data_IF_832699205573
#
_entry.id   IF_832699205573
#
_cell.length_a   1.000
_cell.length_b   1.000
_cell.length_c   1.000
_cell.angle_alpha   90.00
_cell.angle_beta   90.00
_cell.angle_gamma   90.00
#
_symmetry.space_group_name_H-M   'P 1'
#
loop_
_entity.id
_entity.type
_entity.pdbx_description
1 polymer ?
#
# COMPACT_ATOMS: atom_id res chain seq x y z
N UNK A 1 -13.07 34.61 -22.38
CA UNK A 1 -11.83 33.78 -22.01
C UNK A 1 -11.13 33.40 -20.63
N UNK A 2 -11.39 32.82 -20.00
CA UNK A 2 -11.32 32.56 -18.57
C UNK A 2 -9.72 31.32 -18.83
N UNK A 3 -8.93 31.67 -18.58
CA UNK A 3 -7.65 31.58 -18.71
C UNK A 3 -7.59 30.07 -17.48
N UNK A 4 -7.48 28.96 -17.81
CA UNK A 4 -7.44 27.43 -17.02
C UNK A 4 -6.08 27.84 -16.26
N UNK A 5 -6.19 27.64 -14.70
CA UNK A 5 -4.75 28.06 -14.19
C UNK A 5 -4.16 26.85 -14.10
N UNK A 6 -2.66 27.16 -14.93
CA UNK A 6 -1.69 26.07 -14.81
C UNK A 6 -0.98 25.82 -13.70
N UNK A 7 -1.05 25.21 -13.13
CA UNK A 7 -1.25 24.32 -12.01
C UNK A 7 0.63 23.64 -12.65
N UNK A 8 1.29 24.59 -12.03
CA UNK A 8 2.94 24.57 -12.08
C UNK A 8 3.23 23.97 -11.08
N UNK A 9 3.46 22.62 -10.65
CA UNK A 9 4.01 22.35 -8.97
C UNK A 9 5.43 22.21 -9.19
N UNK A 10 5.92 23.43 -8.10
CA UNK A 10 7.34 23.84 -7.66
C UNK A 10 8.29 22.89 -6.52
N UNK A 11 7.22 22.56 -5.49
CA UNK A 11 7.54 21.71 -3.95
C UNK A 11 6.05 21.40 -3.20
N UNK A 12 7.51 20.71 -2.01
CA UNK A 12 6.55 19.90 -1.54
C UNK A 12 5.13 20.21 -0.54
N UNK A 13 5.36 21.50 0.07
CA UNK A 13 4.51 22.67 0.54
C UNK A 13 2.57 22.37 -0.31
N UNK A 14 2.80 22.39 -1.71
CA UNK A 14 1.25 22.28 -2.42
C UNK A 14 0.95 20.81 -2.36
N UNK A 15 1.11 19.62 -1.77
CA UNK A 15 0.59 18.22 -1.54
C UNK A 15 -1.14 18.47 -0.78
N UNK A 16 -0.72 18.91 0.79
CA UNK A 16 -2.13 19.27 1.32
C UNK A 16 -3.50 19.49 0.26
N UNK A 17 -3.32 20.39 -0.10
CA UNK A 17 -3.71 21.32 -1.12
C UNK A 17 -4.31 20.29 -2.22
N UNK A 18 -3.35 19.68 -2.88
CA UNK A 18 -3.36 18.15 -3.93
C UNK A 18 -4.42 17.41 -3.22
N UNK A 19 -4.62 16.96 -2.34
CA UNK A 19 -5.20 15.38 -1.51
C UNK A 19 -7.10 16.23 -1.48
N UNK A 20 -6.88 17.54 -0.64
CA UNK A 20 -8.26 18.07 -1.00
C UNK A 20 -8.73 18.76 -2.18
N UNK A 21 -8.17 18.47 -3.05
CA UNK A 21 -8.25 18.42 -4.61
C UNK A 21 -8.50 17.25 -5.53
N UNK A 22 -8.30 15.78 -5.04
CA UNK A 22 -8.81 14.48 -5.42
C UNK A 22 -10.29 14.58 -5.26
N UNK A 23 -10.98 14.09 -6.07
CA UNK A 23 -12.29 14.04 -5.96
C UNK A 23 -12.47 13.04 -6.58
N UNK A 24 -13.51 11.70 -6.58
CA UNK A 24 -13.91 10.97 -7.18
C UNK A 24 -14.92 11.29 -8.24
N UNK A 25 -14.81 10.65 -9.39
CA UNK A 25 -15.08 11.05 -10.76
C UNK A 25 -17.01 11.19 -10.45
N UNK A 26 -17.56 11.76 -11.35
CA UNK A 26 -19.01 11.57 -10.79
C UNK A 26 -19.62 10.39 -11.19
N UNK A 27 -19.10 9.42 -11.98
CA UNK A 27 -19.43 7.84 -12.19
C UNK A 27 -19.35 7.00 -10.61
N UNK A 28 -18.16 7.36 -10.19
CA UNK A 28 -17.84 6.91 -9.02
C UNK A 28 -18.55 7.00 -7.62
N UNK A 29 -18.67 9.03 -7.47
CA UNK A 29 -19.69 9.43 -7.29
C UNK A 29 -20.96 9.02 -6.82
N UNK A 30 -21.31 8.70 -8.07
CA UNK A 30 -23.00 8.35 -8.16
C UNK A 30 -23.15 6.85 -8.21
N UNK A 31 -22.14 5.78 -8.16
CA UNK A 31 -21.98 4.03 -8.00
C UNK A 31 -21.82 4.05 -6.39
N UNK A 32 -21.23 4.47 -5.61
CA UNK A 32 -20.69 4.24 -4.88
C UNK A 32 -21.08 5.52 -3.34
N UNK A 33 -21.73 6.68 -3.81
CA UNK A 33 -21.24 8.22 -2.84
C UNK A 33 -22.69 8.22 -1.99
N UNK A 34 -23.55 7.79 -2.33
CA UNK A 34 -25.03 7.15 -1.46
C UNK A 34 -25.53 5.92 -1.62
N UNK A 35 -24.86 5.31 -0.93
CA UNK A 35 -25.27 3.82 -0.49
C UNK A 35 -26.68 3.54 0.07
N UNK A 36 -27.64 2.76 0.06
CA UNK A 36 -28.96 2.08 0.60
C UNK A 36 -28.42 2.09 1.94
N UNK A 37 -29.39 2.36 2.75
CA UNK A 37 -29.13 2.84 4.40
C UNK A 37 -29.50 1.27 4.75
N UNK A 38 -30.15 0.25 4.11
CA UNK A 38 -30.15 -1.12 4.70
C UNK A 38 -30.04 -2.06 2.75
N UNK A 39 -29.53 -2.82 3.28
CA UNK A 39 -29.36 -4.28 2.14
C UNK A 39 -29.23 -5.60 2.33
N UNK A 40 -29.69 -6.53 1.42
CA UNK A 40 -29.12 -7.85 1.62
C UNK A 40 -28.02 -8.41 0.79
N UNK A 41 -27.09 -8.87 1.63
CA UNK A 41 -25.76 -9.73 0.47
C UNK A 41 -25.87 -10.38 0.33
N UNK A 42 -26.75 -11.64 0.82
CA UNK A 42 -27.19 -12.74 0.08
C UNK A 42 -28.55 -13.17 0.56
N UNK A 43 -29.34 -13.71 -0.56
CA UNK A 43 -30.82 -14.01 -0.62
C UNK A 43 -30.97 -15.16 0.62
N UNK A 44 -32.23 -14.99 1.61
CA UNK A 44 -32.14 -15.35 2.77
C UNK A 44 -31.50 -14.78 3.95
N UNK A 45 -30.37 -13.83 3.93
CA UNK A 45 -30.23 -13.34 4.83
C UNK A 45 -30.91 -12.05 5.41
N UNK A 46 -30.73 -11.87 6.68
CA UNK A 46 -31.43 -10.28 7.26
C UNK A 46 -31.37 -9.10 6.64
N UNK A 47 -31.78 -7.94 6.65
CA UNK A 47 -31.28 -6.74 6.31
C UNK A 47 -30.50 -5.88 6.92
N UNK A 48 -29.18 -5.77 7.31
CA UNK A 48 -28.66 -5.13 8.01
C UNK A 48 -27.91 -4.03 6.97
N UNK A 49 -27.13 -3.17 8.03
CA UNK A 49 -26.39 -1.82 7.41
C UNK A 49 -25.26 -1.92 7.08
N UNK A 50 -24.79 -1.91 5.67
CA UNK A 50 -23.29 -2.91 5.16
C UNK A 50 -22.51 -1.00 4.51
N UNK A 51 -21.61 -0.99 4.53
CA UNK A 51 -20.66 -0.06 3.84
C UNK A 51 -20.28 -0.35 2.64
N UNK A 52 -20.24 0.93 1.38
CA UNK A 52 -19.85 0.37 0.66
C UNK A 52 -18.48 1.05 0.13
N UNK A 53 -17.64 0.46 -0.11
CA UNK A 53 -16.09 1.38 -0.62
C UNK A 53 -16.57 2.75 -1.07
N UNK A 54 -15.41 3.31 -0.16
CA UNK A 54 -15.31 4.87 -0.47
C UNK A 54 -15.09 5.04 -1.72
N UNK A 55 -15.76 6.20 -2.64
CA UNK A 55 -15.85 6.55 -4.03
C UNK A 55 -13.93 6.73 -4.47
N UNK A 56 -13.09 7.49 -4.02
CA UNK A 56 -11.83 7.39 -4.31
C UNK A 56 -11.06 6.02 -4.15
N UNK A 57 -11.22 5.32 -3.02
CA UNK A 57 -10.76 4.60 -3.24
C UNK A 57 -10.93 3.57 -3.84
N UNK A 58 -12.48 2.95 -3.93
CA UNK A 58 -12.56 2.14 -5.26
C UNK A 58 -12.51 2.64 -6.36
N UNK A 59 -12.27 3.90 -6.69
CA UNK A 59 -11.32 4.41 -8.01
C UNK A 59 -9.70 4.25 -8.19
N UNK A 60 -9.05 4.40 -7.26
CA UNK A 60 -7.73 4.29 -7.37
C UNK A 60 -7.46 2.82 -6.90
N UNK A 61 -7.87 1.84 -6.74
CA UNK A 61 -7.59 0.48 -6.58
C UNK A 61 -7.83 -0.84 -7.65
N UNK A 62 -9.18 -0.07 -8.62
CA UNK A 62 -9.54 -0.42 -9.55
C UNK A 62 -8.29 -0.25 -10.97
N UNK A 63 -8.12 1.09 -10.97
CA UNK A 63 -7.07 1.52 -11.82
C UNK A 63 -5.52 0.87 -11.65
N UNK A 64 -5.20 1.12 -10.12
CA UNK A 64 -4.23 0.53 -9.68
C UNK A 64 -3.98 -0.94 -9.99
N UNK A 65 -5.11 -1.85 -9.39
CA UNK A 65 -5.06 -3.27 -10.02
C UNK A 65 -4.07 -3.50 -11.63
N UNK A 66 -5.03 -2.68 -12.85
CA UNK A 66 -4.83 -3.14 -13.45
C UNK A 66 -3.26 -2.71 -13.91
N UNK A 67 -2.55 -1.55 -13.69
CA UNK A 67 -1.24 -0.56 -14.03
C UNK A 67 -1.03 -1.62 -13.47
N UNK A 68 -0.90 -2.15 -12.08
CA UNK A 68 0.12 -3.27 -11.22
C UNK A 68 0.63 -4.49 -12.47
N UNK A 69 -0.16 -4.56 -13.06
CA UNK A 69 0.03 -5.71 -14.20
C UNK A 69 1.37 -5.68 -14.80
N UNK A 70 0.96 -4.36 -15.57
CA UNK A 70 2.04 -4.00 -16.74
C UNK A 70 2.81 -3.73 -15.82
N UNK A 71 3.34 -2.95 -14.86
CA UNK A 71 4.57 -2.85 -13.95
C UNK A 71 5.83 -3.74 -13.66
N UNK A 72 4.02 -4.82 -13.67
CA UNK A 72 5.27 -6.31 -12.99
C UNK A 72 5.91 -6.91 -14.10
N UNK A 73 5.28 -6.92 -15.15
CA UNK A 73 5.87 -7.56 -16.13
C UNK A 73 6.69 -6.47 -17.32
N UNK A 74 6.64 -4.99 -16.91
CA UNK A 74 7.78 -4.35 -17.79
C UNK A 74 8.75 -4.73 -17.96
N UNK A 75 10.07 -4.35 -18.87
CA UNK A 75 10.97 -4.46 -18.74
C UNK A 75 11.95 -5.71 -18.47
N UNK A 76 11.02 -6.78 -18.87
CA UNK A 76 11.45 -8.16 -18.79
C UNK A 76 10.91 -9.12 -20.04
N UNK A 77 11.19 -10.47 -20.52
CA UNK A 77 10.59 -11.44 -21.49
C UNK A 77 9.14 -11.50 -21.34
N UNK A 78 9.08 -11.15 -20.29
CA UNK A 78 7.15 -11.31 -20.27
C UNK A 78 6.27 -10.60 -20.82
N UNK A 79 6.75 -8.67 -21.01
CA UNK A 79 6.13 -7.63 -21.09
C UNK A 79 4.97 -8.24 -22.43
N UNK A 80 5.14 -8.70 -23.24
CA UNK A 80 4.12 -9.17 -24.37
C UNK A 80 2.81 -9.97 -23.80
N UNK A 81 2.94 -10.60 -22.42
CA UNK A 81 1.74 -11.15 -21.55
C UNK A 81 1.08 -10.27 -20.84
N UNK A 82 1.74 -8.80 -20.52
CA UNK A 82 0.77 -8.22 -19.86
C UNK A 82 -0.75 -7.61 -20.39
N UNK A 83 -1.00 -7.58 -21.32
CA UNK A 83 -2.39 -7.00 -21.65
C UNK A 83 -2.89 -8.64 -22.41
N UNK A 84 -2.94 -9.65 -22.02
CA UNK A 84 -3.57 -10.64 -21.33
C UNK A 84 -4.22 -10.86 -20.46
N UNK A 85 -3.18 -10.77 -19.40
CA UNK A 85 -3.63 -10.90 -18.29
C UNK A 85 -4.30 -9.37 -18.20
N UNK A 86 -4.07 -8.54 -18.34
CA UNK A 86 -5.25 -7.48 -17.66
C UNK A 86 -5.99 -7.50 -18.40
N UNK A 87 -6.22 -7.79 -20.26
CA UNK A 87 -8.01 -8.10 -20.14
C UNK A 87 -8.31 -9.26 -19.77
N UNK A 88 -7.99 -10.11 -18.93
CA UNK A 88 -8.72 -11.10 -17.77
C UNK A 88 -9.51 -10.68 -17.00
N UNK A 89 -8.49 -9.40 -16.47
CA UNK A 89 -9.17 -9.19 -14.94
C UNK A 89 -10.12 -7.69 -15.57
N UNK A 90 -10.23 -7.13 -16.64
CA UNK A 90 -11.02 -6.16 -16.73
C UNK A 90 -12.45 -7.47 -17.72
N UNK A 91 -12.09 -8.58 -18.04
CA UNK A 91 -13.33 -9.72 -18.48
C UNK A 91 -14.11 -10.09 -16.72
N UNK A 92 -13.27 -9.90 -15.62
CA UNK A 92 -13.57 -10.89 -14.68
C UNK A 92 -14.55 -9.90 -13.84
N UNK A 93 -14.76 -8.30 -14.08
CA UNK A 93 -15.37 -7.56 -13.84
C UNK A 93 -16.81 -7.87 -14.67
N UNK A 94 -16.62 -7.66 -15.79
CA UNK A 94 -17.81 -7.81 -16.88
C UNK A 94 -18.81 -9.26 -16.58
N UNK A 95 -17.64 -10.53 -15.85
CA UNK A 95 -18.49 -11.22 -15.79
C UNK A 95 -19.47 -11.18 -14.74
N UNK A 96 -19.04 -10.84 -13.61
CA UNK A 96 -19.64 -10.64 -12.47
C UNK A 96 -21.04 -9.80 -12.43
N UNK A 97 -20.79 -8.73 -13.44
CA UNK A 97 -21.65 -7.59 -13.68
C UNK A 97 -22.90 -8.68 -14.34
N UNK A 98 -22.76 -9.37 -15.56
CA UNK A 98 -23.10 -10.37 -16.28
C UNK A 98 -24.36 -10.90 -15.08
N UNK A 99 -23.48 -11.63 -13.71
CA UNK A 99 -24.03 -12.71 -13.14
C UNK A 99 -25.26 -11.73 -12.30
N UNK A 100 -24.67 -10.36 -11.67
CA UNK A 100 -25.75 -9.37 -10.97
C UNK A 100 -26.92 -9.62 -11.91
N UNK A 101 -27.03 -8.42 -13.36
CA UNK A 101 -27.86 -8.81 -14.17
C UNK A 101 -28.60 -9.68 -14.20
N UNK A 102 -28.48 -10.62 -14.47
CA UNK A 102 -29.20 -12.05 -14.40
C UNK A 102 -30.05 -12.64 -12.76
N UNK A 103 -29.67 -12.24 -11.98
CA UNK A 103 -30.10 -11.84 -10.37
C UNK A 103 -31.15 -11.44 -10.33
N UNK A 104 -30.83 -9.75 -10.80
CA UNK A 104 -31.78 -8.54 -10.84
C UNK A 104 -33.18 -8.71 -11.89
N UNK A 105 -33.12 -9.29 -12.97
CA UNK A 105 -33.97 -10.03 -13.75
C UNK A 105 -34.81 -10.66 -13.40
N UNK A 106 -34.37 -11.82 -12.69
CA UNK A 106 -35.10 -13.13 -11.86
C UNK A 106 -36.12 -12.14 -10.67
N UNK A 107 -35.49 -11.45 -10.02
CA UNK A 107 -35.94 -10.88 -8.88
C UNK A 107 -37.43 -9.70 -9.26
N UNK A 108 -36.63 -9.06 -10.50
CA UNK A 108 -38.11 -8.27 -11.22
C UNK A 108 -38.79 -8.74 -11.78
N UNK A 109 -38.61 -10.32 -12.57
CA UNK A 109 -39.83 -10.87 -12.53
C UNK A 109 -40.58 -11.88 -11.12
N UNK A 110 -39.95 -12.10 -10.30
CA UNK A 110 -40.51 -12.58 -9.39
C UNK A 110 -41.48 -11.41 -7.92
N UNK A 111 -40.82 -10.36 -8.13
CA UNK A 111 -41.74 -9.09 -8.07
C UNK A 111 -42.95 -8.93 -8.32
N UNK A 112 -43.39 -9.04 -10.18
CA UNK A 112 -44.00 -8.71 -11.16
C UNK A 112 -45.18 -9.62 -10.58
N UNK A 113 -44.72 -11.05 -10.70
CA UNK A 113 -45.42 -12.46 -10.12
C UNK A 113 -46.18 -11.66 -9.13
N UNK A 114 -45.69 -11.07 -7.69
CA UNK A 114 -45.88 -11.10 -7.17
C UNK A 114 -46.60 -9.94 -6.74
N UNK A 115 -46.48 -8.97 -7.51
CA UNK A 115 -47.56 -7.86 -8.13
C UNK A 115 -49.03 -7.83 -8.75
N UNK A 116 -48.68 -9.12 -9.52
CA UNK A 116 -50.33 -9.86 -10.09
C UNK A 116 -51.17 -10.42 -9.46
N UNK A 117 -50.85 -10.86 -7.99
CA UNK A 117 -51.47 -11.66 -7.34
C UNK A 117 -51.37 -11.25 -6.22
N UNK A 118 -52.16 -9.59 -5.83
CA UNK A 118 -52.01 -9.21 -4.41
C UNK A 118 -52.86 -9.99 -3.24
N UNK A 119 -52.10 -9.95 -2.02
CA UNK A 119 -52.91 -10.22 -0.81
C UNK A 119 -52.64 -9.37 0.73
N UNK A 120 -53.86 -9.42 1.47
CA UNK A 120 -53.65 -8.47 2.16
C UNK A 120 -53.12 -9.43 3.58
N UNK A 121 -52.38 -10.12 3.50
CA UNK A 121 -51.62 -11.04 4.78
C UNK A 121 -50.40 -10.01 4.94
N UNK A 122 -50.15 -9.81 6.34
CA UNK A 122 -48.75 -9.22 6.17
C UNK A 122 -47.29 -10.04 6.20
N UNK A 123 -47.27 -11.67 5.84
CA UNK A 123 -46.48 -12.14 5.63
C UNK A 123 -46.01 -11.75 3.73
N UNK A 124 -47.43 -11.55 3.05
CA UNK A 124 -47.08 -11.16 2.00
C UNK A 124 -46.75 -9.75 1.44
N UNK A 125 -47.20 -8.75 3.08
CA UNK A 125 -46.35 -7.44 2.77
C UNK A 125 -44.70 -7.53 3.06
N UNK A 126 -44.33 -8.30 4.16
CA UNK A 126 -43.02 -8.74 4.25
C UNK A 126 -42.30 -9.13 3.57
N UNK A 127 -43.05 -10.30 2.72
CA UNK A 127 -41.84 -11.02 1.40
C UNK A 127 -42.17 -9.90 0.06
N UNK A 128 -43.00 -9.05 0.17
CA UNK A 128 -42.29 -7.89 -1.15
C UNK A 128 -41.65 -7.30 -0.60
N UNK A 129 -41.60 -6.79 0.73
CA UNK A 129 -40.00 -5.45 1.44
C UNK A 129 -38.90 -5.89 1.38
N UNK A 130 -39.28 -7.01 1.64
CA UNK A 130 -37.69 -8.20 1.50
C UNK A 130 -37.02 -8.11 0.17
N UNK A 131 -37.92 -8.72 -0.61
CA UNK A 131 -37.59 -8.78 -2.56
C UNK A 131 -37.15 -7.51 -3.02
N UNK A 132 -38.15 -6.75 -2.71
CA UNK A 132 -38.08 -4.84 -2.99
C UNK A 132 -36.15 -4.44 -2.66
N UNK A 133 -35.69 -4.64 -1.49
CA UNK A 133 -34.86 -4.60 -0.96
C UNK A 133 -33.82 -5.23 -1.47
N UNK A 134 -34.01 -6.58 -1.52
CA UNK A 134 -32.79 -7.59 -2.46
C UNK A 134 -32.57 -6.89 -3.75
N UNK A 135 -33.67 -6.75 -4.48
CA UNK A 135 -33.29 -5.98 -5.85
C UNK A 135 -32.71 -5.13 -5.95
N UNK A 136 -33.36 -3.81 -5.29
CA UNK A 136 -32.10 -2.88 -5.04
C UNK A 136 -30.83 -2.78 -4.78
N UNK A 137 -30.58 -3.74 -3.41
CA UNK A 137 -28.87 -4.54 -2.99
C UNK A 137 -28.50 -5.09 -4.61
N UNK A 138 -29.42 -5.16 -5.36
CA UNK A 138 -28.33 -6.11 -5.96
C UNK A 138 -27.92 -5.55 -7.53
N UNK A 139 -29.25 -4.50 -7.50
CA UNK A 139 -29.26 -3.27 -8.51
C UNK A 139 -27.69 -2.39 -8.01
N UNK A 140 -27.98 -1.86 -7.11
CA UNK A 140 -26.59 -1.17 -6.47
C UNK A 140 -25.12 -1.92 -6.90
N UNK A 141 -25.23 -3.09 -6.61
CA UNK A 141 -24.02 -4.39 -6.57
C UNK A 141 -23.48 -4.32 -7.92
N UNK A 142 -24.62 -4.09 -9.13
CA UNK A 142 -24.79 -4.23 -10.80
C UNK A 142 -23.93 -2.81 -11.30
N UNK A 143 -24.12 -2.15 -10.62
CA UNK A 143 -23.75 -0.60 -10.88
C UNK A 143 -22.38 -0.33 -10.44
N UNK A 144 -21.97 -0.49 -9.32
CA UNK A 144 -20.91 -0.26 -8.55
C UNK A 144 -19.77 -1.51 -9.03
N UNK A 145 -20.04 -2.50 -9.85
CA UNK A 145 -19.02 -3.79 -10.66
C UNK A 145 -18.99 -2.75 -12.15
N UNK A 146 -20.16 -2.30 -12.61
CA UNK A 146 -20.37 -1.67 -14.11
C UNK A 146 -19.44 -0.73 -14.12
N UNK A 147 -18.95 0.45 -13.15
CA UNK A 147 -18.32 1.48 -13.27
C UNK A 147 -16.84 1.23 -13.24
N UNK A 148 -16.66 -0.03 -12.25
CA UNK A 148 -15.29 -0.67 -12.07
C UNK A 148 -14.82 -1.20 -13.06
N UNK A 149 -15.55 -2.16 -14.11
CA UNK A 149 -15.15 -2.17 -14.95
C UNK A 149 -15.13 -1.04 -16.75
N UNK A 150 -15.90 -0.23 -16.22
CA UNK A 150 -15.74 0.73 -17.26
C UNK A 150 -14.28 1.46 -17.46
N UNK A 151 -14.19 1.42 -15.71
CA UNK A 151 -12.59 2.28 -15.55
C UNK A 151 -11.54 1.60 -15.94
N UNK A 152 -11.57 0.07 -15.07
CA UNK A 152 -10.20 -0.56 -15.76
C UNK A 152 -10.35 -0.58 -17.28
N UNK A 153 -11.31 -1.14 -18.10
CA UNK A 153 -11.56 -0.96 -19.62
C UNK A 153 -10.88 0.23 -19.98
N UNK A 154 -10.72 1.12 -19.97
CA UNK A 154 -10.07 2.46 -20.23
C UNK A 154 -9.10 2.60 -19.34
N UNK A 155 -8.41 1.52 -18.32
CA UNK A 155 -6.85 1.72 -18.32
C UNK A 155 -6.34 0.88 -19.00
N UNK A 156 -7.39 -0.55 -18.98
CA UNK A 156 -6.05 -0.77 -20.23
C UNK A 156 -6.20 -0.50 -21.50
N UNK A 157 -7.04 0.00 -21.57
CA UNK A 157 -6.92 0.80 -23.28
C UNK A 157 -5.68 1.78 -22.97
N UNK A 158 -5.41 2.50 -21.83
CA UNK A 158 -4.17 3.71 -22.24
C UNK A 158 -2.62 2.81 -21.84
N UNK A 159 -2.92 1.42 -21.05
CA UNK A 159 -1.28 1.03 -20.81
C UNK A 159 -1.28 0.04 -22.33
N UNK A 160 -2.42 -0.53 -22.68
CA UNK A 160 -2.15 -1.62 -23.76
C UNK A 160 -1.92 -1.09 -25.31
N UNK A 161 -2.88 0.35 -25.48
CA UNK A 161 -3.02 0.81 -26.79
C UNK A 161 -4.00 0.36 -27.07
N UNK A 162 -4.87 -0.77 -27.07
CA UNK A 162 -6.02 -1.26 -27.68
C UNK A 162 -7.03 -1.34 -27.03
N UNK A 163 -8.29 -1.09 -27.53
CA UNK A 163 -9.75 -1.31 -27.05
C UNK A 163 -10.00 -2.20 -26.17
N UNK A 164 -10.14 -2.74 -25.16
CA UNK A 164 -11.16 -3.16 -24.06
C UNK A 164 -11.93 -3.95 -25.25
N UNK A 165 -12.20 -5.60 -25.76
CA UNK A 165 -13.98 -6.02 -25.65
C UNK A 165 -13.91 -6.91 -25.05
N UNK A 166 -15.53 -7.65 -24.64
CA UNK A 166 -15.84 -8.67 -23.98
C UNK A 166 -15.63 -9.86 -24.41
N UNK A 167 -15.37 -10.86 -23.96
CA UNK A 167 -14.92 -12.27 -24.97
C UNK A 167 -16.78 -12.89 -24.93
N UNK A 168 -17.59 -12.44 -24.65
CA UNK A 168 -18.76 -12.73 -25.21
C UNK A 168 -19.79 -11.80 -24.62
N UNK A 169 -21.04 -11.64 -25.42
CA UNK A 169 -21.57 -10.65 -24.92
C UNK A 169 -21.83 -9.09 -25.49
N UNK A 170 -22.69 -8.17 -25.70
CA UNK A 170 -22.39 -6.63 -26.32
C UNK A 170 -22.93 -5.70 -25.01
N UNK A 171 -21.28 -4.82 -24.94
CA UNK A 171 -21.41 -3.51 -23.99
C UNK A 171 -22.55 -2.45 -24.39
N UNK A 172 -23.30 -2.69 -23.63
CA UNK A 172 -24.23 -1.26 -23.60
C UNK A 172 -23.20 0.13 -23.40
N UNK A 173 -23.04 0.49 -24.66
CA UNK A 173 -21.76 1.61 -24.14
C UNK A 173 -23.02 3.22 -23.92
N UNK A 174 -22.83 3.84 -23.13
CA UNK A 174 -22.68 5.26 -23.19
C UNK A 174 -21.37 5.40 -22.62
N UNK A 175 -20.87 6.29 -24.17
CA UNK A 175 -19.97 6.71 -24.58
C UNK A 175 -20.44 8.32 -24.26
N UNK A 176 -20.08 9.06 -23.46
CA UNK A 176 -20.10 10.52 -23.22
C UNK A 176 -19.44 11.41 -22.53
N UNK A 177 -18.07 11.03 -21.80
CA UNK A 177 -16.86 12.08 -21.11
C UNK A 177 -15.44 11.82 -22.20
N UNK A 178 -15.92 11.49 -23.40
CA UNK A 178 -14.53 11.18 -24.15
C UNK A 178 -13.74 11.91 -23.76
N UNK A 179 -13.10 12.66 -23.37
CA UNK A 179 -11.70 13.29 -24.00
C UNK A 179 -10.91 14.01 -21.99
N UNK A 180 -11.28 14.20 -20.73
CA UNK A 180 -10.71 15.32 -20.24
C UNK A 180 -10.69 15.45 -18.80
N UNK A 181 -11.71 14.33 -18.07
CA UNK A 181 -10.16 13.56 -17.25
C UNK A 181 -9.61 12.55 -17.56
N UNK A 182 -8.51 12.60 -18.01
CA UNK A 182 -8.02 11.59 -18.87
C UNK A 182 -7.12 11.56 -17.76
N UNK A 183 -7.13 9.72 -17.53
CA UNK A 183 -6.03 8.67 -16.97
C UNK A 183 -4.50 9.91 -16.62
N UNK A 184 -3.90 10.61 -17.83
CA UNK A 184 -3.75 11.89 -17.78
C UNK A 184 -2.58 12.43 -16.44
N UNK A 185 -3.73 12.41 -15.74
CA UNK A 185 -3.90 13.33 -14.09
C UNK A 185 -3.09 12.01 -13.32
N UNK A 186 -3.52 10.92 -13.06
CA UNK A 186 -3.30 9.37 -11.76
C UNK A 186 -1.66 9.35 -12.10
N UNK A 187 -1.74 8.75 -13.33
CA UNK A 187 -0.32 8.09 -13.79
C UNK A 187 1.03 9.39 -13.60
N UNK A 188 0.13 10.18 -13.79
CA UNK A 188 1.22 12.09 -13.28
C UNK A 188 1.65 11.22 -11.82
N UNK A 189 0.09 11.43 -11.01
CA UNK A 189 0.34 10.84 -9.60
C UNK A 189 1.62 10.03 -9.05
N UNK A 190 1.51 8.74 -9.85
CA UNK A 190 2.21 7.69 -9.89
C UNK A 190 3.43 7.65 -10.33
N UNK A 191 3.85 8.58 -11.13
CA UNK A 191 5.29 9.11 -11.69
C UNK A 191 5.80 9.58 -10.55
N UNK A 192 4.76 10.27 -9.78
CA UNK A 192 5.37 11.08 -8.56
C UNK A 192 5.75 10.01 -7.32
N UNK A 193 4.95 9.30 -6.91
CA UNK A 193 5.07 8.41 -6.01
C UNK A 193 6.38 7.41 -6.00
N UNK A 194 6.35 6.75 -7.12
CA UNK A 194 7.77 5.76 -7.62
C UNK A 194 8.89 6.43 -7.33
N UNK A 195 8.56 7.82 -8.12
CA UNK A 195 9.91 9.13 -7.62
C UNK A 195 10.11 8.96 -6.69
N UNK A 196 9.20 9.41 -5.59
CA UNK A 196 9.66 9.80 -4.50
C UNK A 196 9.90 8.76 -2.92
N UNK A 197 9.61 6.89 -3.41
CA UNK A 197 9.35 6.14 -3.07
C UNK A 197 10.71 5.44 -3.23
N UNK A 198 11.59 5.61 -4.27
CA UNK A 198 12.46 4.55 -4.85
C UNK A 198 13.86 5.31 -5.65
N UNK A 199 13.70 6.73 -5.96
CA UNK A 199 14.81 7.58 -5.73
C UNK A 199 15.77 8.33 -4.45
N UNK A 200 17.01 7.58 -4.28
CA UNK A 200 17.36 8.42 -3.15
C UNK A 200 17.27 9.90 -3.54
N UNK A 201 16.97 10.88 -2.62
CA UNK A 201 17.39 12.07 -2.85
C UNK A 201 18.60 12.60 -2.31
N UNK A 202 19.46 12.94 -2.90
CA UNK A 202 21.12 13.26 -2.74
C UNK A 202 21.97 11.70 -2.71
N UNK A 203 23.50 11.96 -2.13
CA UNK A 203 24.23 11.01 -2.10
C UNK A 203 23.88 9.76 -0.91
N UNK A 204 24.08 8.52 -1.87
CA UNK A 204 23.67 7.45 -1.21
C UNK A 204 24.71 7.14 -0.38
N UNK A 205 24.30 6.79 0.53
CA UNK A 205 25.56 6.05 1.80
C UNK A 205 24.54 4.63 2.09
N UNK A 206 25.52 3.43 1.88
CA UNK A 206 25.27 2.25 1.94
C UNK A 206 25.65 1.70 3.55
N UNK A 207 24.69 0.97 4.29
CA UNK A 207 25.30 0.42 5.52
C UNK A 207 24.75 -0.91 5.31
N UNK A 208 25.32 -1.76 5.65
CA UNK A 208 24.73 -3.58 5.88
C UNK A 208 26.11 -4.09 6.73
N UNK A 209 25.10 -5.29 7.28
CA UNK A 209 26.13 -6.19 8.35
C UNK A 209 25.30 -7.48 8.85
N UNK A 210 25.73 -8.13 9.58
CA UNK A 210 25.08 -9.15 10.35
C UNK A 210 24.02 -8.49 11.43
N UNK A 211 23.10 -10.10 11.42
CA UNK A 211 21.95 -9.75 12.60
C UNK A 211 22.15 -9.56 13.38
N UNK A 212 23.93 -10.41 13.80
CA UNK A 212 24.58 -10.67 14.99
C UNK A 212 25.73 -9.22 15.40
N UNK A 213 24.96 -8.22 15.57
CA UNK A 213 25.40 -7.18 16.00
C UNK A 213 25.55 -6.49 17.30
N UNK A 214 25.96 -5.96 18.65
CA UNK A 214 25.66 -5.77 19.30
C UNK A 214 26.44 -4.06 19.36
N UNK A 215 27.20 -3.82 18.60
CA UNK A 215 28.22 -2.60 19.28
C UNK A 215 27.65 -1.37 18.43
N UNK A 216 26.07 -0.93 18.66
CA UNK A 216 25.57 0.16 18.18
C UNK A 216 26.19 1.54 18.26
N UNK A 217 27.43 1.73 18.94
CA UNK A 217 27.72 2.71 18.85
C UNK A 217 29.12 3.16 18.31
N UNK A 218 29.49 2.14 17.78
CA UNK A 218 30.66 2.15 17.09
C UNK A 218 29.94 2.27 15.31
N UNK A 219 28.77 1.93 15.02
CA UNK A 219 27.75 1.72 14.13
C UNK A 219 27.66 3.72 13.79
N UNK A 220 26.97 4.39 14.89
CA UNK A 220 26.29 5.63 15.23
C UNK A 220 27.73 6.52 15.15
N UNK A 221 28.34 6.67 16.10
CA UNK A 221 29.40 7.85 15.35
C UNK A 221 29.87 7.85 13.83
N UNK A 222 29.92 6.24 13.18
CA UNK A 222 30.66 6.61 12.08
C UNK A 222 29.63 6.83 11.26
N UNK A 223 28.40 7.04 11.24
CA UNK A 223 27.23 7.52 10.92
C UNK A 223 27.13 9.66 10.99
N UNK A 224 27.34 9.45 12.23
CA UNK A 224 27.51 11.23 12.74
C UNK A 224 28.73 11.65 12.11
N UNK A 225 29.48 11.02 11.34
CA UNK A 225 31.02 11.69 10.83
C UNK A 225 30.61 11.41 9.58
N UNK A 226 29.89 10.64 9.16
CA UNK A 226 29.65 10.88 7.33
C UNK A 226 28.23 11.61 7.31
N UNK A 227 27.37 11.98 7.87
CA UNK A 227 26.44 12.81 8.32
C UNK A 227 27.09 14.56 8.08
N UNK A 228 27.78 14.55 8.86
CA UNK A 228 28.34 15.90 8.95
C UNK A 228 29.20 15.72 7.62
N UNK A 229 30.05 14.90 6.57
CA UNK A 229 30.18 15.10 5.58
C UNK A 229 29.20 15.60 4.26
N UNK A 230 27.97 14.68 4.51
CA UNK A 230 26.94 14.20 3.24
C UNK A 230 25.92 14.70 4.09
N UNK A 231 25.65 16.29 4.54
CA UNK A 231 23.98 16.25 4.94
C UNK A 231 23.06 15.89 4.74
N UNK A 232 22.83 16.04 3.21
CA UNK A 232 21.71 15.33 2.46
C UNK A 232 21.68 13.88 1.92
N UNK A 233 22.74 13.12 2.73
CA UNK A 233 22.95 12.21 2.47
C UNK A 233 21.29 10.89 2.39
N UNK A 234 21.29 9.70 1.44
CA UNK A 234 20.10 8.72 2.14
C UNK A 234 20.90 7.58 2.37
N UNK A 235 20.13 7.06 3.12
CA UNK A 235 20.33 5.63 3.65
C UNK A 235 19.92 4.60 2.71
N UNK A 236 20.90 3.34 2.29
CA UNK A 236 20.52 2.24 1.61
C UNK A 236 20.95 1.20 3.01
N UNK A 237 19.61 0.17 3.30
CA UNK A 237 20.33 -0.66 3.89
C UNK A 237 19.45 -1.92 3.16
N UNK A 238 19.66 -3.43 3.45
CA UNK A 238 19.61 -4.32 3.17
C UNK A 238 18.32 -5.21 3.86
N UNK A 239 17.72 -4.65 4.79
CA UNK A 239 16.40 -4.67 5.93
C UNK A 239 15.97 -5.87 6.38
N UNK A 240 17.25 -6.26 6.80
CA UNK A 240 17.12 -7.02 8.23
C UNK A 240 16.99 -6.72 9.14
N UNK A 241 16.27 -7.26 10.32
CA UNK A 241 15.15 -7.00 11.07
C UNK A 241 15.72 -6.56 12.80
N UNK A 242 17.53 -6.66 12.58
CA UNK A 242 17.73 -6.88 13.88
C UNK A 242 19.73 -6.73 13.31
N UNK A 243 20.54 -6.41 14.01
CA UNK A 243 21.74 -5.92 14.12
C UNK A 243 21.95 -4.74 13.41
N UNK A 244 23.13 -4.88 12.62
CA UNK A 244 23.37 -3.44 11.82
C UNK A 244 22.13 -2.48 10.88
N UNK A 245 21.48 -3.23 9.85
CA UNK A 245 20.44 -2.56 9.26
C UNK A 245 19.43 -1.87 10.24
N UNK A 246 19.03 -2.57 11.12
CA UNK A 246 17.91 -1.76 12.42
C UNK A 246 18.73 -0.83 13.17
N UNK A 247 20.41 -1.12 13.35
CA UNK A 247 20.43 0.29 14.45
C UNK A 247 20.93 1.33 13.31
N UNK A 248 21.29 0.68 12.00
CA UNK A 248 21.30 2.29 11.34
C UNK A 248 20.27 2.96 10.47
N UNK A 249 18.77 1.81 10.95
CA UNK A 249 17.72 2.83 10.82
C UNK A 249 17.00 3.60 11.60
N UNK A 250 17.85 2.93 13.21
CA UNK A 250 17.38 3.57 14.33
C UNK A 250 18.19 4.63 14.75
N UNK A 251 19.39 4.99 14.08
CA UNK A 251 19.92 6.18 14.25
C UNK A 251 19.48 7.23 13.04
N UNK A 252 18.91 6.67 12.12
CA UNK A 252 18.65 7.83 10.73
C UNK A 252 16.84 8.12 11.56
N UNK A 253 16.15 7.55 12.16
CA UNK A 253 14.81 8.17 12.44
C UNK A 253 15.11 8.89 13.78
N UNK A 254 16.04 9.28 14.17
CA UNK A 254 15.75 10.05 15.22
C UNK A 254 15.73 11.64 14.44
N UNK A 255 14.84 12.36 15.88
CA UNK A 255 14.46 13.55 15.13
C UNK A 255 15.40 14.79 15.10
N UNK A 256 16.54 14.60 15.35
CA UNK A 256 17.71 15.54 15.09
C UNK A 256 18.41 15.35 14.33
N UNK A 257 18.57 13.88 13.57
CA UNK A 257 19.36 13.33 11.98
C UNK A 257 18.41 13.32 10.86
N UNK A 258 17.27 13.02 11.23
CA UNK A 258 16.32 13.39 9.87
C UNK A 258 16.63 12.29 8.44
N UNK A 259 17.39 11.54 8.47
CA UNK A 259 17.78 10.84 7.50
C UNK A 259 17.22 9.68 6.70
N UNK A 260 16.67 10.17 5.68
CA UNK A 260 15.77 9.23 4.56
C UNK A 260 16.47 7.66 4.52
N UNK A 261 16.16 6.55 4.81
CA UNK A 261 16.06 4.92 4.84
C UNK A 261 15.22 4.49 3.50
N UNK A 262 15.96 3.68 2.92
CA UNK A 262 15.65 3.00 1.87
C UNK A 262 16.15 1.63 1.88
N UNK A 263 15.14 0.46 1.74
CA UNK A 263 15.71 -0.82 2.43
C UNK A 263 15.44 -1.22 0.68
N UNK A 264 16.28 -2.04 0.92
CA UNK A 264 16.69 -2.67 -0.60
C UNK A 264 16.64 -4.26 -0.07
N UNK A 265 15.49 -4.75 0.21
CA UNK A 265 15.04 -6.39 0.81
C UNK A 265 15.16 -7.29 -0.54
N UNK A 266 15.09 -8.58 -0.56
CA UNK A 266 15.31 -9.47 -0.96
C UNK A 266 13.83 -9.75 -1.61
N UNK A 267 13.76 -9.72 -3.03
CA UNK A 267 12.39 -10.04 -3.74
C UNK A 267 12.59 -10.85 -4.34
N UNK A 268 11.99 -12.52 -3.75
CA UNK A 268 11.84 -13.76 -4.67
C UNK A 268 12.82 -14.84 -3.82
N UNK A 269 12.94 -16.02 -3.73
CA UNK A 269 13.05 -16.92 -3.69
C UNK A 269 14.55 -17.60 -4.34
N UNK A 270 15.56 -18.24 -4.17
CA UNK A 270 16.90 -18.14 -4.48
C UNK A 270 18.17 -18.12 -4.31
N UNK A 271 19.35 -18.79 -4.12
CA UNK A 271 20.29 -18.98 -3.58
C UNK A 271 21.39 -17.81 -4.19
N UNK A 272 20.72 -17.25 -5.65
CA UNK A 272 21.61 -15.73 -6.26
C UNK A 272 20.96 -14.46 -6.14
N UNK A 273 20.14 -14.56 -5.44
CA UNK A 273 18.69 -13.46 -5.08
C UNK A 273 19.67 -12.50 -4.42
N UNK A 274 20.47 -12.45 -3.58
CA UNK A 274 21.23 -11.72 -2.32
C UNK A 274 22.69 -11.05 -2.98
N UNK A 275 23.14 -11.63 -4.19
CA UNK A 275 23.96 -11.85 -5.30
C UNK A 275 23.68 -10.76 -6.19
N UNK A 276 22.26 -10.79 -6.78
CA UNK A 276 21.74 -9.86 -7.51
C UNK A 276 21.51 -8.73 -6.85
N UNK A 277 20.54 -8.70 -5.86
CA UNK A 277 20.44 -7.30 -4.89
C UNK A 277 21.82 -6.58 -4.57
N UNK A 278 22.68 -7.11 -4.50
CA UNK A 278 23.97 -6.57 -4.05
C UNK A 278 24.82 -5.45 -5.44
N UNK A 279 24.28 -6.39 -6.44
CA UNK A 279 24.54 -5.37 -8.05
C UNK A 279 23.85 -4.39 -8.25
N UNK A 280 22.23 -4.65 -7.82
CA UNK A 280 21.52 -3.53 -7.85
C UNK A 280 21.87 -2.42 -6.86
N UNK A 281 22.49 -2.37 -5.47
CA UNK A 281 22.35 -2.16 -4.94
C UNK A 281 24.05 -0.47 -5.71
N UNK A 282 24.62 -1.43 -6.01
CA UNK A 282 26.22 -0.91 -6.69
C UNK A 282 25.72 0.14 -7.65
N UNK A 283 24.36 -0.18 -8.73
CA UNK A 283 23.78 0.49 -9.53
C UNK A 283 23.49 1.52 -9.29
N UNK A 284 23.27 1.97 -8.48
CA UNK A 284 23.12 3.29 -7.69
C UNK A 284 23.84 4.26 -7.14
N UNK A 285 25.21 3.85 -7.62
CA UNK A 285 26.42 4.86 -7.54
C UNK A 285 26.52 5.31 -6.32
N UNK A 286 26.63 4.36 -5.37
CA UNK A 286 27.05 4.64 -3.97
C UNK A 286 28.53 5.57 -3.40
N UNK A 287 28.14 6.99 -2.89
CA UNK A 287 29.24 7.87 -2.69
C UNK A 287 30.24 7.29 -1.25
N UNK A 288 29.58 6.45 -0.66
CA UNK A 288 30.16 6.14 0.45
C UNK A 288 29.73 4.70 0.91
N UNK A 289 30.29 3.75 1.94
CA UNK A 289 29.51 2.63 2.38
C UNK A 289 30.18 2.17 3.54
N UNK A 290 29.60 1.85 5.09
CA UNK A 290 29.71 1.59 5.68
C UNK A 290 29.32 0.25 6.16
N UNK A 291 30.27 -0.91 6.04
CA UNK A 291 30.15 -1.96 6.46
C UNK A 291 30.39 -3.10 7.69
N UNK A 292 29.77 -3.77 8.01
CA UNK A 292 30.44 -4.78 9.17
C UNK A 292 30.06 -6.16 8.87
N UNK A 293 31.63 -6.55 8.98
CA UNK A 293 31.60 -8.36 8.86
C UNK A 293 30.84 -9.50 8.93
N UNK A 294 30.33 -9.67 8.03
CA UNK A 294 28.99 -10.99 7.95
C UNK A 294 29.44 -12.04 6.92
N UNK A 295 28.63 -12.38 6.50
CA UNK A 295 28.17 -13.32 5.94
C UNK A 295 29.19 -13.45 3.85
N UNK A 296 29.06 -14.76 3.25
CA UNK A 296 29.33 -14.33 1.91
C UNK A 296 28.95 -13.28 1.42
N UNK A 297 27.42 -13.17 1.85
CA UNK A 297 26.74 -11.63 1.01
C UNK A 297 27.38 -10.75 1.27
N UNK A 298 27.55 -10.05 2.26
CA UNK A 298 28.17 -8.62 2.64
C UNK A 298 29.68 -9.15 2.39
N UNK A 299 30.35 -10.15 2.16
CA UNK A 299 31.70 -9.97 1.24
C UNK A 299 31.37 -9.54 -0.04
N UNK A 300 30.81 -10.32 -0.66
CA UNK A 300 30.12 -9.92 -1.93
C UNK A 300 29.61 -8.36 -2.15
N UNK A 301 29.22 -7.69 -1.57
CA UNK A 301 29.09 -6.49 -1.16
C UNK A 301 30.57 -5.36 -1.43
N UNK A 302 31.04 -5.86 -0.56
CA UNK A 302 32.35 -5.35 -0.20
C UNK A 302 33.56 -5.52 -1.71
N UNK A 303 33.49 -6.47 -2.31
CA UNK A 303 34.40 -6.55 -3.32
C UNK A 303 33.63 -6.14 -4.51
N UNK A 304 32.46 -5.47 -4.34
CA UNK A 304 31.51 -4.50 -5.83
C UNK A 304 32.07 -3.43 -5.45
N UNK A 305 31.90 -3.04 -4.22
CA UNK A 305 32.10 -1.76 -3.79
C UNK A 305 33.41 -1.22 -4.35
N UNK A 306 34.48 -1.92 -3.67
CA UNK A 306 35.82 -1.48 -3.74
C UNK A 306 36.64 -1.59 -4.89
N UNK A 307 35.90 -2.92 -5.83
CA UNK A 307 35.94 -2.38 -7.59
C UNK A 307 35.55 -1.91 -7.89
N UNK A 308 34.49 -0.85 -8.51
CA UNK A 308 34.04 0.25 -8.16
C UNK A 308 34.51 1.81 -7.36
N UNK A 309 36.01 1.78 -6.74
CA UNK A 309 36.42 2.55 -6.05
C UNK A 309 35.40 3.54 -4.68
N UNK A 310 34.66 2.86 -4.96
CA UNK A 310 33.52 3.39 -3.30
C UNK A 310 34.23 3.83 -1.61
N UNK A 311 33.96 4.91 -1.49
CA UNK A 311 35.00 5.00 0.03
C UNK A 311 34.11 3.95 1.12
N UNK A 312 34.93 2.84 1.37
CA UNK A 312 34.36 1.59 2.94
C UNK A 312 34.74 1.98 3.69
N UNK A 313 33.91 2.07 5.07
CA UNK A 313 34.43 1.62 6.25
C UNK A 313 33.65 0.14 6.74
N UNK A 314 34.93 -0.34 6.90
CA UNK A 314 34.71 -1.93 7.07
C UNK A 314 34.90 -1.47 8.53
N UNK A 315 34.00 -2.49 9.32
CA UNK A 315 34.25 -3.16 10.64
C UNK A 315 34.05 -4.65 10.87
N UNK A 316 35.26 -5.50 11.15
CA UNK A 316 35.19 -6.78 11.77
C UNK A 316 34.45 -6.62 13.11
N UNK A 317 34.44 -8.11 13.42
CA UNK A 317 33.90 -8.33 14.57
C UNK A 317 34.60 -7.62 16.06
N UNK A 318 35.99 -8.43 15.47
CA UNK A 318 36.76 -8.38 16.59
C UNK A 318 36.85 -6.27 16.96
N UNK A 319 36.16 -5.53 16.64
CA UNK A 319 36.03 -4.30 16.51
C UNK A 319 35.43 -3.77 17.76
N UNK A 320 34.15 -4.83 18.35
CA UNK A 320 33.04 -4.36 18.53
C UNK A 320 33.69 -4.51 19.99
N UNK A 321 33.79 -3.65 21.09
CA UNK A 321 33.35 -4.06 22.18
C UNK A 321 33.44 -5.16 23.05
N UNK A 322 33.99 -5.19 23.99
CA UNK A 322 33.61 -6.71 25.02
C UNK A 322 32.11 -7.01 25.49
N UNK A 323 31.54 -7.49 25.17
CA UNK A 323 30.01 -7.59 25.22
C UNK A 323 30.07 -7.91 27.20
N UNK A 324 29.53 -6.65 27.44
CA UNK A 324 29.40 -6.39 28.99
C UNK A 324 27.49 -7.17 29.37
N UNK A 325 27.29 -7.90 29.55
CA UNK A 325 25.54 -8.37 29.79
C UNK A 325 25.51 -7.36 30.70
N UNK A 326 24.19 -6.34 30.54
CA UNK A 326 23.22 -5.79 31.26
C UNK A 326 23.28 -6.54 32.11
N UNK A 327 23.20 -6.21 33.60
CA UNK A 327 22.97 -7.00 34.37
C UNK A 327 21.65 -6.41 35.26
N UNK A 328 20.39 -7.38 34.99
CA UNK A 328 19.37 -7.39 34.97
C UNK A 328 18.46 -6.72 36.29
N UNK A 329 18.32 -5.52 36.12
CA UNK A 329 17.74 -4.55 37.30
C UNK A 329 16.89 -5.68 37.89
N UNK A 330 17.72 -5.82 38.73
CA UNK A 330 16.94 -7.00 39.88
C UNK A 330 15.50 -6.48 40.67
N UNK A 331 14.28 -6.95 39.46
CA UNK A 331 12.79 -6.42 39.86
C UNK A 331 12.39 -7.57 41.05
N UNK A 332 12.65 -7.13 42.52
CA UNK A 332 11.76 -7.67 43.71
C UNK A 332 12.35 -8.06 44.73
N UNK A 333 11.73 -7.45 45.51
CA UNK A 333 11.79 -7.85 47.09
C UNK A 333 11.15 -6.72 47.52
N UNK A 334 9.57 -6.27 48.30
CA UNK A 334 9.50 -5.71 49.43
C UNK A 334 8.20 -6.08 49.03
N UNK A 335 7.81 -7.54 49.61
CA UNK A 335 6.23 -7.73 50.20
C UNK A 335 6.46 -8.69 51.08
N UNK A 336 6.10 -7.99 52.50
CA UNK A 336 5.56 -8.89 53.80
C UNK A 336 6.56 -9.22 54.67
N UNK A 337 6.91 -8.47 55.73
CA UNK A 337 6.69 -9.26 57.32
C UNK A 337 6.17 -7.91 58.01
N UNK A 338 4.99 -7.60 58.63
CA UNK A 338 4.24 -9.19 59.35
C UNK A 338 3.34 -8.71 60.08
N UNK A 339 2.20 -9.40 60.43
CA UNK A 339 0.71 -9.46 61.05
C UNK A 339 0.84 -8.30 62.24
N UNK A 340 -0.38 -7.73 62.36
CA UNK A 340 -1.37 -8.09 63.74
C UNK A 340 -1.06 -6.99 65.26
N UNK A 341 -1.96 -5.78 65.04
CA UNK A 341 -2.76 -5.24 66.09
C UNK A 341 -4.20 -4.52 65.77
N UNK A 342 -4.89 -4.66 66.49
CA UNK A 342 -6.31 -4.15 66.55
C UNK A 342 -6.26 -3.14 67.34
N UNK A 343 -7.26 -1.71 67.28
CA UNK A 343 -7.57 -0.74 68.14
C UNK A 343 -7.85 -0.09 67.50
N UNK A 344 -9.45 0.14 68.21
CA UNK A 344 -10.52 1.31 67.58
C UNK A 344 -10.09 2.45 68.18
N UNK A 345 -10.89 3.20 68.22
CA UNK A 345 -11.24 5.36 68.61
C UNK A 345 -10.13 6.12 68.29
N UNK A 346 -10.21 6.80 67.85
CA UNK A 346 -11.32 8.32 67.66
C UNK A 346 -10.90 9.27 68.60
N UNK A 347 -10.74 10.54 67.84
CA UNK A 347 -10.72 11.87 68.52
C UNK A 347 -9.28 12.61 68.77
N UNK A 348 -9.43 14.12 68.09
CA UNK A 348 -9.86 14.97 68.14
C UNK A 348 -8.63 16.11 68.14
N UNK A 349 -8.85 17.16 67.25
CA UNK A 349 -7.96 18.50 67.94
C UNK A 349 -6.85 18.76 67.88
N UNK A 350 -5.68 19.25 67.59
CA UNK A 350 -6.34 21.05 66.81
C UNK A 350 -5.34 21.54 65.84
#
# INVERSE_FOLDING_TARGET
MASAPRSSIDRFADLPTLYAQMTATPEFQAAFGDPLGLSIFSPGEEPAEFEMPEPIAAQAECGGIVAAIFDLFCDTRLETLAPEIAWGIVNSFHFVAGKLERQEDRLAEEMGDLARQPDVSEVYTTSLEEKQLLCQSVAEQRHAIECMRDYAAEMYRALSGWPWSPARGTRASTASSASQIAALDFLRARTLATREKHMPQGPIVVVTGPADWHDWKLIWDRLDLIKARIPHMTLITTGQRRGVDQIAAAWAARTEIGVPVVVYGLYGSGRKTAFKRNRKILELNPVEALLCEGSGVQANLYQLLREAAVPIHAFHRADQAVDTPVLARERGQASNRGEAAHGYSRLSAH
#
